data_IF_999058097972
#
_entry.id   IF_999058097972
#
_cell.length_a   1.000
_cell.length_b   1.000
_cell.length_c   1.000
_cell.angle_alpha   90.00
_cell.angle_beta   90.00
_cell.angle_gamma   90.00
#
_symmetry.space_group_name_H-M   'P 1'
#
loop_
_entity.id
_entity.type
_entity.pdbx_description
1 polymer ?
#
# COMPACT_ATOMS: atom_id res chain seq x y z
N UNK A 1 -21.93 6.19 14.97
CA UNK A 1 -22.25 5.77 13.45
C UNK A 1 -23.82 4.57 13.37
N UNK A 2 -24.23 4.52 12.30
CA UNK A 2 -25.82 4.10 12.44
C UNK A 2 -25.41 2.36 12.44
N UNK A 3 -26.30 1.80 12.74
CA UNK A 3 -26.30 0.56 11.85
C UNK A 3 -26.17 0.17 10.33
N UNK A 4 -27.11 0.79 9.55
CA UNK A 4 -26.81 0.71 8.39
C UNK A 4 -25.73 1.45 7.82
N UNK A 5 -24.81 2.10 8.55
CA UNK A 5 -23.31 2.72 7.96
C UNK A 5 -22.46 2.06 8.64
N UNK A 6 -22.06 1.00 9.21
CA UNK A 6 -21.54 0.00 9.69
C UNK A 6 -21.47 -0.73 8.70
N UNK A 7 -23.07 -1.58 8.01
CA UNK A 7 -23.05 -2.48 7.43
C UNK A 7 -22.98 -2.11 6.15
N UNK A 8 -23.23 -0.73 5.52
CA UNK A 8 -22.26 -0.45 4.72
C UNK A 8 -20.94 -0.45 4.65
N UNK A 9 -20.33 -0.29 5.22
CA UNK A 9 -18.59 -0.36 5.21
C UNK A 9 -18.30 -1.74 5.04
N UNK A 10 -18.55 -2.45 5.82
CA UNK A 10 -18.58 -4.09 5.42
C UNK A 10 -18.87 -4.55 4.28
N UNK A 11 -19.69 -3.85 3.67
CA UNK A 11 -20.00 -4.00 2.77
C UNK A 11 -19.50 -3.66 1.29
N UNK A 12 -18.43 -2.40 1.81
CA UNK A 12 -17.32 -1.83 0.96
C UNK A 12 -15.94 -2.87 1.37
N UNK A 13 -15.92 -3.00 2.04
CA UNK A 13 -14.81 -4.26 2.54
C UNK A 13 -14.85 -5.69 1.77
N UNK A 14 -15.75 -6.39 1.58
CA UNK A 14 -16.35 -7.59 0.73
C UNK A 14 -16.32 -7.26 -0.88
N UNK A 15 -16.81 -6.03 -1.10
CA UNK A 15 -16.93 -5.47 -2.81
C UNK A 15 -15.44 -5.31 -2.87
N UNK A 16 -14.59 -4.88 -1.88
CA UNK A 16 -13.24 -4.40 -2.70
C UNK A 16 -12.66 -5.51 -2.67
N UNK A 17 -12.84 -6.66 -1.95
CA UNK A 17 -11.99 -7.73 -1.52
C UNK A 17 -12.44 -8.88 -2.72
N UNK A 18 -13.44 -9.07 -3.24
CA UNK A 18 -14.67 -9.79 -4.33
C UNK A 18 -13.81 -9.38 -5.88
N UNK A 19 -14.00 -8.18 -6.16
CA UNK A 19 -13.09 -7.01 -7.55
C UNK A 19 -11.77 -7.47 -7.31
N UNK A 20 -10.89 -6.87 -6.74
CA UNK A 20 -9.14 -7.52 -6.17
C UNK A 20 -9.37 -9.25 -6.91
N UNK A 21 -9.73 -9.85 -5.96
CA UNK A 21 -9.85 -11.29 -6.42
C UNK A 21 -10.45 -11.59 -8.00
N UNK A 22 -11.57 -11.42 -8.33
CA UNK A 22 -11.98 -11.12 -9.64
C UNK A 22 -10.57 -11.10 -10.75
N UNK A 23 -10.21 -9.91 -10.29
CA UNK A 23 -8.94 -8.79 -11.25
C UNK A 23 -8.05 -9.61 -11.51
N UNK A 24 -7.40 -10.15 -10.14
CA UNK A 24 -6.42 -11.31 -10.20
C UNK A 24 -6.90 -12.28 -11.02
N UNK A 25 -7.38 -12.84 -11.09
CA UNK A 25 -8.01 -14.16 -11.74
C UNK A 25 -7.86 -14.39 -12.75
N UNK A 26 -8.89 -13.08 -13.49
CA UNK A 26 -8.81 -12.47 -14.94
C UNK A 26 -7.37 -12.33 -15.61
N UNK A 27 -6.20 -11.95 -14.49
CA UNK A 27 -4.38 -11.76 -14.93
C UNK A 27 -4.18 -10.68 -16.21
N UNK A 28 -5.16 -9.67 -15.92
CA UNK A 28 -5.41 -8.13 -16.63
C UNK A 28 -4.09 -7.57 -16.61
N UNK A 29 -4.09 -7.33 -18.19
CA UNK A 29 -2.67 -5.86 -18.35
C UNK A 29 -3.05 -4.90 -17.39
N UNK A 30 -1.94 -4.26 -17.23
CA UNK A 30 -1.50 -3.21 -16.36
C UNK A 30 -2.76 -1.48 -15.96
N UNK A 31 -2.86 -1.33 -17.10
CA UNK A 31 -3.67 -0.48 -17.12
C UNK A 31 -4.84 -0.65 -17.60
N UNK A 32 -5.54 -1.46 -17.61
CA UNK A 32 -6.90 -2.51 -17.24
C UNK A 32 -7.21 -2.82 -16.00
N UNK A 33 -6.41 -3.51 -15.22
CA UNK A 33 -6.10 -3.37 -13.57
C UNK A 33 -6.44 -2.30 -13.10
N UNK A 34 -5.47 -1.05 -13.22
CA UNK A 34 -5.33 -0.02 -12.41
C UNK A 34 -6.57 0.89 -12.42
N UNK A 35 -7.33 0.91 -14.29
CA UNK A 35 -8.24 1.58 -14.25
C UNK A 35 -9.87 0.59 -13.89
N UNK A 36 -9.83 -0.72 -13.89
CA UNK A 36 -11.02 -1.33 -13.08
C UNK A 36 -10.90 -0.82 -11.49
N UNK A 37 -9.59 -0.75 -10.59
CA UNK A 37 -9.44 -0.71 -9.62
C UNK A 37 -9.78 0.80 -9.10
N UNK A 38 -9.51 1.89 -9.91
CA UNK A 38 -9.82 3.67 -9.71
C UNK A 38 -11.46 3.85 -10.20
N UNK A 39 -12.16 2.47 -11.39
CA UNK A 39 -13.34 2.95 -11.16
C UNK A 39 -13.91 2.66 -10.31
N UNK A 40 -13.69 1.08 -9.16
CA UNK A 40 -14.47 0.74 -8.03
C UNK A 40 -14.12 1.69 -7.01
N UNK A 41 -12.79 2.78 -6.86
CA UNK A 41 -12.60 3.78 -6.24
C UNK A 41 -13.79 4.92 -5.94
N UNK A 42 -14.08 5.18 -7.66
CA UNK A 42 -15.07 6.41 -7.81
C UNK A 42 -16.53 5.60 -7.83
N UNK A 43 -17.08 4.98 -7.59
CA UNK A 43 -18.34 4.12 -7.34
C UNK A 43 -18.46 4.12 -6.05
N UNK A 44 -17.76 3.62 -4.99
CA UNK A 44 -17.70 3.51 -3.58
C UNK A 44 -17.61 5.14 -2.91
N UNK A 45 -16.76 6.28 -3.42
CA UNK A 45 -16.59 7.59 -3.40
C UNK A 45 -18.07 8.62 -3.41
N UNK A 46 -18.72 7.81 -4.66
CA UNK A 46 -20.57 8.24 -4.67
C UNK A 46 -21.44 8.15 -3.84
N UNK A 47 -21.21 6.89 -3.26
CA UNK A 47 -21.81 6.50 -1.99
C UNK A 47 -21.62 7.20 -0.91
N UNK A 48 -20.33 7.23 -0.83
CA UNK A 48 -19.46 7.85 0.74
C UNK A 48 -19.96 9.29 0.82
N UNK A 49 -20.67 9.35 1.85
CA UNK A 49 -21.67 10.48 2.75
C UNK A 49 -20.69 12.05 3.15
N UNK A 50 -19.55 11.40 3.39
CA UNK A 50 -18.73 12.71 4.09
C UNK A 50 -17.28 12.65 3.10
N UNK A 51 -16.36 13.65 2.91
CA UNK A 51 -15.28 13.59 2.59
C UNK A 51 -13.99 12.87 3.15
N UNK A 52 -14.20 12.93 4.60
CA UNK A 52 -13.03 11.81 5.50
C UNK A 52 -13.63 10.66 4.56
N UNK A 53 -15.09 9.66 4.29
CA UNK A 53 -15.42 8.84 4.24
C UNK A 53 -15.03 8.60 2.55
N UNK A 54 -14.61 9.50 1.72
CA UNK A 54 -13.95 9.39 0.48
C UNK A 54 -12.39 9.32 0.90
N UNK A 55 -12.29 10.01 1.22
CA UNK A 55 -10.62 9.98 1.88
C UNK A 55 -10.35 8.73 2.02
N UNK A 56 -10.73 8.10 3.23
CA UNK A 56 -10.56 6.53 3.35
C UNK A 56 -10.53 5.70 2.27
N UNK A 57 -11.34 5.52 1.46
CA UNK A 57 -12.12 4.57 0.49
C UNK A 57 -10.54 5.37 -0.48
N UNK A 58 -10.68 5.94 -0.69
CA UNK A 58 -9.09 6.52 -2.06
C UNK A 58 -7.71 5.40 -0.95
N UNK A 59 -7.44 5.94 0.65
CA UNK A 59 -6.56 5.54 1.28
C UNK A 59 -6.36 3.78 1.24
N UNK A 60 -7.58 2.93 0.52
CA UNK A 60 -8.02 1.78 0.78
C UNK A 60 -7.37 1.46 -0.58
N UNK A 61 -7.70 2.23 -1.53
CA UNK A 61 -7.48 1.40 -3.02
C UNK A 61 -5.79 1.06 -2.80
N UNK A 62 -5.06 2.22 -2.75
CA UNK A 62 -3.49 2.98 -2.97
C UNK A 62 -2.59 1.71 -2.68
N UNK A 63 -3.21 0.79 -0.98
CA UNK A 63 -1.63 -0.37 -0.80
C UNK A 63 -2.08 -1.48 -2.47
N UNK A 64 -3.08 -1.77 -2.84
CA UNK A 64 -3.22 -2.35 -3.38
C UNK A 64 -2.68 -1.82 -4.98
N UNK A 65 -2.59 -1.28 -5.09
CA UNK A 65 -2.20 -0.32 -6.68
C UNK A 65 -0.70 -1.01 -6.37
N UNK A 66 -0.01 -0.56 -5.24
CA UNK A 66 1.17 -0.03 -4.89
C UNK A 66 1.97 -1.71 -5.19
N UNK A 67 0.84 -2.94 -4.26
CA UNK A 67 1.65 -4.01 -4.36
C UNK A 67 1.64 -4.50 -5.68
N UNK A 68 0.50 -4.56 -6.67
CA UNK A 68 0.37 -4.75 -7.87
C UNK A 68 1.28 -4.37 -8.50
N UNK A 69 1.45 -3.13 -8.57
CA UNK A 69 3.06 -2.43 -9.48
C UNK A 69 4.46 -3.20 -9.33
N UNK A 70 4.16 -3.16 -7.52
CA UNK A 70 6.00 -4.24 -7.42
C UNK A 70 6.05 -5.50 -7.89
N UNK A 71 4.47 -6.37 -7.56
CA UNK A 71 4.52 -7.32 -8.13
C UNK A 71 4.77 -7.66 -9.75
N UNK A 72 4.12 -6.97 -10.57
CA UNK A 72 4.33 -6.36 -12.16
C UNK A 72 5.71 -5.74 -12.37
N UNK A 73 6.43 -5.82 -11.29
CA UNK A 73 7.64 -5.11 -11.62
C UNK A 73 7.77 -4.04 -12.82
N UNK A 74 7.03 -2.95 -12.22
CA UNK A 74 6.41 -1.45 -13.24
C UNK A 74 7.87 -0.53 -12.88
N UNK A 75 8.09 -0.11 -14.07
CA UNK A 75 9.06 1.09 -13.68
C UNK A 75 8.74 2.40 -12.92
N UNK A 76 9.73 2.97 -12.81
CA UNK A 76 9.46 4.29 -12.26
C UNK A 76 8.36 5.43 -12.29
N UNK A 77 7.87 5.23 -13.94
CA UNK A 77 7.21 5.80 -14.41
C UNK A 77 5.78 5.82 -14.05
N UNK A 78 5.57 4.20 -14.30
CA UNK A 78 4.01 4.04 -13.26
C UNK A 78 4.12 3.85 -11.95
N UNK A 79 5.03 3.19 -11.48
CA UNK A 79 5.08 3.38 -9.70
C UNK A 79 5.31 4.13 -8.78
N UNK A 80 5.98 5.25 -9.40
CA UNK A 80 6.27 6.47 -8.90
C UNK A 80 5.18 7.22 -8.48
N UNK A 81 4.09 7.87 -9.53
CA UNK A 81 3.35 8.56 -9.15
C UNK A 81 2.14 7.95 -8.71
N UNK A 82 1.94 6.49 -8.48
CA UNK A 82 1.21 6.16 -7.55
C UNK A 82 1.75 6.21 -6.01
N UNK A 83 2.97 6.18 -5.39
CA UNK A 83 3.43 6.11 -4.60
C UNK A 83 3.36 7.34 -3.89
N UNK A 84 3.46 9.03 -5.16
CA UNK A 84 3.32 10.01 -4.76
C UNK A 84 2.02 10.01 -3.83
N UNK A 85 0.94 9.92 -4.53
CA UNK A 85 -0.34 9.57 -4.38
C UNK A 85 -0.51 9.01 -3.05
N UNK A 86 0.15 7.76 -2.69
CA UNK A 86 -0.36 7.37 -1.83
C UNK A 86 -0.11 8.15 -0.20
N UNK A 87 1.17 8.76 -0.26
CA UNK A 87 1.80 9.53 0.53
C UNK A 87 1.10 10.77 0.74
N UNK A 88 0.41 11.33 -0.16
CA UNK A 88 0.17 12.57 -0.38
C UNK A 88 -1.68 12.39 0.22
N UNK A 89 -2.36 11.22 0.01
CA UNK A 89 -3.47 11.35 0.32
C UNK A 89 -3.13 10.89 2.15
N UNK A 90 -2.34 10.06 2.35
CA UNK A 90 -1.47 9.54 3.63
C UNK A 90 -2.52 8.19 3.57
N UNK A 91 -2.11 7.46 5.55
CA UNK A 91 -2.47 5.76 5.15
C UNK A 91 -3.63 5.70 6.12
N UNK A 92 -4.45 4.21 5.75
CA UNK A 92 -5.63 4.38 6.39
C UNK A 92 -4.90 4.03 7.38
N UNK A 93 -4.35 3.22 7.76
CA UNK A 93 -3.31 2.75 9.40
C UNK A 93 -1.72 2.37 9.18
N UNK A 94 -1.73 2.12 10.01
CA UNK A 94 -0.23 1.62 10.00
C UNK A 94 0.31 0.18 9.58
N UNK A 95 -0.49 -0.60 9.54
CA UNK A 95 -0.31 -1.57 8.63
C UNK A 95 -0.27 -0.86 7.31
N UNK A 96 -1.32 0.08 6.74
CA UNK A 96 -0.85 0.15 5.13
C UNK A 96 0.24 0.86 5.05
N UNK A 97 0.92 1.49 5.88
CA UNK A 97 2.02 2.62 5.88
C UNK A 97 3.25 1.03 6.01
N UNK A 98 3.42 0.67 6.75
CA UNK A 98 4.14 -1.13 6.62
C UNK A 98 4.46 -1.13 5.55
N UNK A 99 3.34 -1.72 5.01
CA UNK A 99 3.15 -2.71 3.88
C UNK A 99 3.73 -1.82 2.38
N UNK A 100 3.24 -0.05 2.31
CA UNK A 100 3.63 0.23 1.39
C UNK A 100 5.11 0.78 1.47
N UNK A 101 5.84 1.11 2.68
CA UNK A 101 7.20 1.27 2.69
C UNK A 101 8.16 0.03 2.23
N UNK A 102 7.72 -1.25 2.64
CA UNK A 102 8.43 -2.09 2.72
C UNK A 102 8.23 -2.38 1.02
N UNK A 103 7.47 -2.32 -0.03
CA UNK A 103 7.18 -2.69 -1.34
C UNK A 103 7.86 -1.39 -2.15
N UNK A 104 8.47 -0.27 -1.28
CA UNK A 104 9.03 0.44 -2.04
C UNK A 104 10.31 0.35 -1.98
N UNK A 105 11.34 -0.30 -0.65
CA UNK A 105 12.18 -0.72 -0.58
C UNK A 105 12.53 -1.68 -1.63
N UNK A 106 11.55 -2.93 -2.18
CA UNK A 106 11.68 -4.46 -2.16
C UNK A 106 11.44 -3.89 -4.11
N UNK A 107 11.06 -3.16 -4.38
CA UNK A 107 11.00 -2.05 -5.71
C UNK A 107 12.40 -1.52 -6.26
N UNK A 108 13.31 -1.00 -5.14
CA UNK A 108 14.12 -0.79 -5.62
C UNK A 108 15.17 -0.95 -6.59
N UNK A 109 15.42 -2.40 -6.97
CA UNK A 109 16.01 -2.83 -7.71
C UNK A 109 15.69 -2.06 -9.73
N UNK A 110 14.12 -1.98 -9.42
CA UNK A 110 13.68 -1.28 -10.93
C UNK A 110 14.35 0.10 -11.39
N UNK A 111 15.01 0.95 -10.24
CA UNK A 111 15.11 2.30 -9.78
C UNK A 111 15.97 2.66 -8.77
N UNK A 112 17.00 1.83 -8.63
CA UNK A 112 17.81 2.21 -7.77
C UNK A 112 17.95 3.71 -7.06
N UNK A 113 18.61 4.36 -8.27
CA UNK A 113 18.74 5.72 -7.63
C UNK A 113 17.46 6.65 -6.36
N UNK A 114 16.66 6.07 -6.13
CA UNK A 114 15.50 5.87 -5.22
C UNK A 114 15.85 5.46 -4.16
N UNK A 115 16.84 4.69 -3.76
CA UNK A 115 17.48 3.78 -2.55
C UNK A 115 17.25 4.82 -1.34
N UNK A 116 17.81 6.46 -1.15
CA UNK A 116 18.06 6.69 -0.37
C UNK A 116 16.44 7.32 0.71
N UNK A 117 15.63 7.83 -0.47
CA UNK A 117 14.39 8.24 0.14
C UNK A 117 13.71 6.93 0.72
N UNK A 118 13.97 5.54 -0.22
CA UNK A 118 12.93 4.26 0.19
C UNK A 118 13.16 4.21 1.33
N UNK A 119 14.66 4.09 2.13
CA UNK A 119 15.20 3.61 3.28
C UNK A 119 14.90 4.70 4.12
N UNK A 120 14.65 6.01 3.61
CA UNK A 120 14.47 6.76 4.73
C UNK A 120 13.30 6.41 5.23
N UNK A 121 12.01 6.65 4.45
CA UNK A 121 10.69 5.66 4.73
C UNK A 121 10.51 4.67 5.16
N UNK A 122 11.20 3.42 5.32
CA UNK A 122 11.56 2.20 5.77
C UNK A 122 11.50 2.74 7.10
N UNK A 123 12.76 3.52 7.21
CA UNK A 123 13.64 3.88 8.40
C UNK A 123 12.38 5.09 9.65
N UNK A 124 11.81 5.80 9.33
CA UNK A 124 10.33 6.38 9.58
C UNK A 124 9.25 5.34 10.12
N UNK A 125 9.12 4.09 9.38
CA UNK A 125 8.11 3.17 10.00
C UNK A 125 9.04 2.35 11.00
N UNK A 126 9.93 1.98 10.80
CA UNK A 126 10.63 1.51 11.94
C UNK A 126 10.56 2.23 12.92
N UNK A 127 11.30 3.05 13.14
CA UNK A 127 10.91 4.26 14.68
C UNK A 127 9.46 4.35 15.06
N UNK A 128 8.31 4.62 14.16
CA UNK A 128 7.22 4.31 14.32
C UNK A 128 6.82 3.20 15.27
N UNK A 129 7.09 2.13 14.75
CA UNK A 129 7.30 0.68 15.41
C UNK A 129 7.79 0.54 16.54
N UNK A 130 8.84 0.63 16.73
CA UNK A 130 9.53 0.79 18.21
C UNK A 130 8.98 1.41 19.38
N UNK A 131 7.86 2.52 18.73
CA UNK A 131 7.28 3.15 20.18
C UNK A 131 5.80 2.33 20.64
N UNK A 132 6.08 1.37 19.42
CA UNK A 132 4.51 -0.06 20.24
C UNK A 132 5.25 -0.59 20.64
N UNK A 133 4.42 -0.99 21.92
CA UNK A 133 5.12 -2.59 22.90
C UNK A 133 5.15 -3.34 22.08
N UNK A 134 6.59 -4.29 22.66
CA UNK A 134 7.62 -5.31 21.85
C UNK A 134 6.18 -7.11 21.35
N UNK A 135 5.45 -6.39 22.68
CA UNK A 135 4.31 -7.90 22.47
C UNK A 135 3.70 -7.51 21.87
N UNK A 136 2.75 -6.22 20.75
CA UNK A 136 1.87 -6.30 20.38
C UNK A 136 2.08 -6.76 19.02
N UNK A 137 1.45 -7.26 18.19
CA UNK A 137 1.19 -8.08 16.61
C UNK A 137 1.94 -7.14 15.82
N UNK A 138 1.00 -6.30 15.49
CA UNK A 138 1.73 -4.98 14.51
C UNK A 138 3.15 -4.61 15.29
N UNK A 139 3.82 -4.35 15.85
CA UNK A 139 5.26 -4.31 16.16
C UNK A 139 6.38 -5.68 15.45
N UNK A 140 5.78 -7.14 15.88
CA UNK A 140 6.37 -8.09 15.67
C UNK A 140 6.63 -7.98 14.34
N UNK A 141 5.36 -8.30 13.50
CA UNK A 141 5.07 -8.64 12.20
C UNK A 141 5.37 -7.57 10.80
N UNK A 142 5.27 -6.22 11.99
CA UNK A 142 5.93 -4.77 10.80
C UNK A 142 7.18 -5.27 10.93
N UNK A 143 8.16 -5.46 12.09
CA UNK A 143 9.29 -5.27 12.12
C UNK A 143 10.24 -6.67 11.35
N UNK A 144 9.60 -7.74 11.46
CA UNK A 144 9.72 -9.04 10.35
C UNK A 144 9.49 -8.86 9.03
N UNK A 145 8.55 -7.80 8.54
CA UNK A 145 8.66 -7.24 7.22
C UNK A 145 9.67 -6.52 6.96
N UNK A 146 9.77 -5.56 7.61
CA UNK A 146 11.16 -4.42 7.13
C UNK A 146 12.49 -5.31 6.93
N UNK A 147 12.41 -5.93 7.87
CA UNK A 147 13.69 -7.38 7.89
C UNK A 147 13.91 -8.05 6.60
N UNK A 148 12.36 -8.62 6.38
CA UNK A 148 12.81 -9.14 4.68
C UNK A 148 12.55 -8.51 3.75
N UNK A 149 11.44 -6.97 3.97
CA UNK A 149 12.63 -6.29 2.96
C UNK A 149 13.78 -5.18 2.45
N UNK A 150 14.34 -5.32 3.61
CA UNK A 150 16.03 -5.23 3.94
C UNK A 150 16.60 -6.60 3.15
N UNK A 151 16.40 -7.73 3.62
CA UNK A 151 17.19 -8.37 3.01
C UNK A 151 16.60 -8.54 1.05
N UNK A 152 15.73 -8.28 0.49
CA UNK A 152 15.56 -8.36 -0.74
C UNK A 152 15.97 -6.88 -1.34
N UNK A 153 16.49 -6.34 -0.98
CA UNK A 153 17.50 -4.94 -1.48
C UNK A 153 18.85 -5.30 -0.96
N UNK A 154 18.89 -6.04 -0.27
CA UNK A 154 20.43 -6.41 -0.02
C UNK A 154 20.64 -7.79 -1.17
N UNK A 155 19.79 -8.53 -1.38
CA UNK A 155 20.71 -9.63 -2.16
C UNK A 155 20.64 -9.03 -3.48
N UNK A 156 19.76 -7.63 -4.02
CA UNK A 156 19.98 -7.12 -5.18
C UNK A 156 20.59 -5.66 -5.45
N UNK A 157 22.21 -5.75 -4.34
CA UNK A 157 23.29 -5.27 -3.63
C UNK A 157 23.26 -3.73 -3.65
N UNK A 158 21.80 -3.65 -3.29
CA UNK A 158 21.21 -2.12 -2.53
C UNK A 158 21.55 -2.45 -0.92
N UNK A 159 22.31 -1.44 -0.23
CA UNK A 159 22.39 -1.79 0.91
C UNK A 159 22.21 -0.06 1.46
N UNK A 160 21.62 -0.19 2.90
CA UNK A 160 21.51 0.84 3.42
C UNK A 160 22.52 0.87 4.35
N UNK A 161 23.26 1.77 4.56
CA UNK A 161 24.61 2.38 5.25
C UNK A 161 23.59 3.16 6.67
N UNK A 162 23.43 3.09 7.83
CA UNK A 162 22.67 3.24 8.88
C UNK A 162 23.94 4.90 9.40
#
# INVERSE_FOLDING_TARGET
MTRARKEWWASVAVRRDEHLIKLLKANMPWCDFEQAIRAQEKELMREARTPAERLHIQRLSMPVLITEAYARRLKWAEFGPLLRRCQRLGFADMTHRIEVACCFVQALPGFPEKAPRAFAELTSVEQALKRIRKSHYLRREGMASIVHARNVAEAAGLKWER
#
